data_IF_932380110414
#
_entry.id   IF_932380110414
#
_cell.length_a   1.000
_cell.length_b   1.000
_cell.length_c   1.000
_cell.angle_alpha   90.00
_cell.angle_beta   90.00
_cell.angle_gamma   90.00
#
_symmetry.space_group_name_H-M   'P 1'
#
loop_
_entity.id
_entity.type
_entity.pdbx_description
1 polymer ?
#
# COMPACT_ATOMS: atom_id res chain seq x y z
N UNK A 1 0.46 17.64 13.66
CA UNK A 1 0.11 19.18 13.32
C UNK A 1 -0.62 20.07 14.11
N UNK A 2 -1.85 19.22 14.79
CA UNK A 2 -2.65 20.27 16.09
C UNK A 2 -1.31 20.65 17.17
N UNK A 3 -0.53 19.01 17.60
CA UNK A 3 -0.11 19.81 18.17
C UNK A 3 1.06 20.81 18.60
N UNK A 4 1.23 20.39 17.07
CA UNK A 4 2.66 21.43 16.60
C UNK A 4 2.18 23.43 17.47
N UNK A 5 0.75 23.09 16.84
CA UNK A 5 0.08 24.60 16.77
C UNK A 5 -0.10 24.52 18.45
N UNK A 6 -0.61 23.97 18.96
CA UNK A 6 -0.82 24.02 20.66
C UNK A 6 0.72 24.30 21.48
N UNK A 7 1.37 23.75 21.12
CA UNK A 7 3.26 23.67 21.55
C UNK A 7 3.51 24.83 21.19
N UNK A 8 3.36 25.47 19.95
CA UNK A 8 4.22 26.54 19.79
C UNK A 8 3.33 27.80 20.18
N UNK A 9 1.93 27.78 20.39
CA UNK A 9 1.15 29.17 20.79
C UNK A 9 1.67 28.95 22.63
N UNK A 10 1.75 27.99 23.30
CA UNK A 10 2.41 27.93 24.64
C UNK A 10 3.59 28.07 24.93
N UNK A 11 4.47 27.83 24.00
CA UNK A 11 5.94 28.34 24.24
C UNK A 11 5.96 29.47 24.19
N UNK A 12 5.55 30.23 22.91
CA UNK A 12 5.41 31.51 22.46
C UNK A 12 5.12 33.06 23.32
N UNK A 13 3.62 32.47 24.42
CA UNK A 13 3.60 33.67 25.51
C UNK A 13 4.54 33.25 26.65
N UNK A 14 5.39 32.58 26.62
CA UNK A 14 6.61 33.08 27.54
C UNK A 14 5.59 32.11 29.27
N UNK A 15 4.85 31.70 29.24
CA UNK A 15 4.10 30.80 30.26
C UNK A 15 5.03 30.28 30.75
N UNK A 16 5.94 30.39 31.74
CA UNK A 16 6.72 29.78 31.87
C UNK A 16 6.66 27.80 32.97
N UNK A 17 5.66 27.40 32.07
CA UNK A 17 5.93 25.91 32.42
C UNK A 17 5.58 25.47 30.94
N UNK A 18 6.91 24.74 30.96
CA UNK A 18 6.61 23.83 29.12
C UNK A 18 5.70 22.46 29.50
N UNK A 19 5.35 22.61 28.08
CA UNK A 19 3.98 21.99 27.88
C UNK A 19 4.57 20.50 27.86
N UNK A 20 4.88 19.80 28.67
CA UNK A 20 5.71 18.37 28.56
C UNK A 20 4.54 17.33 28.44
N UNK A 21 3.64 17.18 28.76
CA UNK A 21 2.40 16.35 28.56
C UNK A 21 2.30 16.40 26.94
N UNK A 22 1.90 17.36 26.31
CA UNK A 22 1.94 18.05 24.78
C UNK A 22 3.02 17.39 23.88
N UNK A 23 3.88 17.83 24.83
CA UNK A 23 5.38 17.11 23.76
C UNK A 23 5.64 15.66 24.26
N UNK A 24 5.62 15.04 25.42
CA UNK A 24 5.42 13.38 25.50
C UNK A 24 4.24 12.88 24.16
N UNK A 25 2.75 13.83 24.63
CA UNK A 25 2.04 13.23 23.79
C UNK A 25 2.19 13.21 22.12
N UNK A 26 2.86 14.26 21.53
CA UNK A 26 3.21 14.25 20.20
C UNK A 26 4.27 13.32 20.30
N UNK A 27 5.31 12.89 20.62
CA UNK A 27 6.64 11.81 20.68
C UNK A 27 5.94 10.46 20.82
N UNK A 28 4.86 10.23 21.42
CA UNK A 28 3.93 8.87 21.25
C UNK A 28 2.90 9.02 19.78
N UNK A 29 3.04 9.81 19.33
CA UNK A 29 1.65 9.68 18.08
C UNK A 29 2.69 9.94 16.80
N UNK A 30 3.94 10.28 16.93
CA UNK A 30 4.99 10.30 16.07
C UNK A 30 5.33 8.93 16.05
N UNK A 31 5.52 8.31 16.99
CA UNK A 31 5.50 6.79 17.57
C UNK A 31 5.04 5.66 16.85
N UNK A 32 3.97 5.82 17.14
CA UNK A 32 3.05 5.31 16.68
C UNK A 32 2.41 5.54 14.73
N UNK A 33 2.83 6.90 14.41
CA UNK A 33 2.53 6.77 13.05
C UNK A 33 4.09 6.34 12.50
N UNK A 34 5.26 6.11 13.40
CA UNK A 34 6.51 5.35 12.62
C UNK A 34 6.32 3.69 12.76
N UNK A 35 5.47 2.86 13.22
CA UNK A 35 5.02 2.01 13.51
C UNK A 35 4.29 1.31 11.82
N UNK A 36 3.24 2.47 11.72
CA UNK A 36 2.93 2.34 10.47
C UNK A 36 3.16 2.24 9.11
N UNK A 37 3.95 3.40 8.78
CA UNK A 37 4.34 4.21 8.02
C UNK A 37 6.28 4.66 8.56
N UNK A 38 6.91 4.56 8.00
CA UNK A 38 8.79 4.77 8.28
C UNK A 38 8.33 6.40 7.70
N UNK A 39 8.98 7.81 8.80
CA UNK A 39 8.66 8.73 8.81
C UNK A 39 9.87 9.07 9.38
N UNK A 40 10.57 10.09 9.07
CA UNK A 40 11.89 10.93 9.41
C UNK A 40 11.09 12.65 10.58
N UNK A 41 11.67 12.54 11.48
CA UNK A 41 10.85 13.95 12.02
C UNK A 41 11.96 14.87 12.07
N UNK A 42 12.13 16.12 11.66
CA UNK A 42 13.10 17.28 11.46
C UNK A 42 12.40 18.48 12.01
N UNK A 43 12.88 18.98 13.25
CA UNK A 43 12.67 19.98 14.27
C UNK A 43 13.07 21.12 13.90
N UNK A 44 11.95 22.41 13.54
CA UNK A 44 12.33 23.51 13.31
C UNK A 44 12.93 24.46 14.49
N UNK A 45 13.13 25.55 14.12
CA UNK A 45 13.07 26.97 14.80
C UNK A 45 11.76 27.36 15.88
N UNK A 46 12.09 27.27 17.24
CA UNK A 46 10.94 27.05 17.70
C UNK A 46 10.58 26.14 18.56
N UNK A 47 10.63 24.42 18.15
CA UNK A 47 10.70 22.96 18.78
C UNK A 47 9.54 22.41 17.78
N UNK A 48 9.03 23.28 16.85
CA UNK A 48 8.10 22.53 15.35
C UNK A 48 8.58 21.22 15.00
N UNK A 49 7.88 20.38 15.02
CA UNK A 49 8.12 18.90 13.73
C UNK A 49 7.34 19.17 12.26
N UNK A 50 8.64 18.93 11.87
CA UNK A 50 7.97 18.51 10.44
C UNK A 50 8.31 16.68 10.51
N UNK A 51 7.22 15.99 9.77
CA UNK A 51 7.51 14.60 9.78
C UNK A 51 7.61 14.57 7.87
N UNK A 52 8.33 13.37 7.29
CA UNK A 52 8.29 13.36 6.37
C UNK A 52 8.40 11.83 6.02
N UNK A 53 7.65 11.08 4.96
CA UNK A 53 7.81 9.71 4.64
C UNK A 53 8.83 9.59 4.25
N UNK A 54 9.98 8.61 3.89
CA UNK A 54 11.43 7.67 3.30
C UNK A 54 11.16 8.72 2.10
N UNK A 55 9.84 8.79 0.72
CA UNK A 55 9.60 9.00 -0.70
C UNK A 55 9.36 10.37 -0.22
N UNK A 56 10.12 11.39 0.32
CA UNK A 56 10.58 12.59 0.80
C UNK A 56 8.59 13.41 1.02
N UNK A 57 7.54 12.52 0.69
CA UNK A 57 6.47 13.57 1.17
C UNK A 57 5.80 13.55 2.38
N UNK A 58 5.92 15.57 2.50
CA UNK A 58 5.45 15.44 4.26
C UNK A 58 4.32 15.67 4.44
N UNK A 59 4.33 14.89 5.36
CA UNK A 59 2.77 14.69 6.08
C UNK A 59 2.75 15.67 7.25
N UNK A 60 3.68 16.14 7.91
CA UNK A 60 3.01 17.14 9.22
C UNK A 60 4.15 18.31 8.12
N UNK A 61 3.51 19.55 8.41
CA UNK A 61 4.76 20.66 8.05
C UNK A 61 4.34 22.00 8.97
N UNK A 62 4.89 22.17 9.97
CA UNK A 62 4.39 22.85 11.26
C UNK A 62 3.26 22.55 11.49
N UNK A 63 2.19 23.29 11.45
CA UNK A 63 0.56 23.34 11.57
C UNK A 63 0.15 22.55 10.97
N UNK A 64 0.52 22.24 9.42
CA UNK A 64 -0.14 21.67 8.43
C UNK A 64 0.01 20.75 8.43
N UNK A 65 -0.93 19.40 8.44
CA UNK A 65 -1.02 18.06 8.13
C UNK A 65 -1.52 18.09 6.74
N UNK A 66 -0.76 17.02 5.71
CA UNK A 66 -1.36 16.29 4.73
C UNK A 66 -1.90 14.77 4.80
N UNK A 67 -2.58 14.55 3.55
CA UNK A 67 -3.23 13.04 3.92
C UNK A 67 -2.62 12.15 3.03
N UNK A 68 -2.89 11.15 3.53
CA UNK A 68 -2.46 9.78 1.97
C UNK A 68 -3.96 9.42 1.87
N UNK A 69 -4.37 8.65 0.73
CA UNK A 69 -5.65 8.25 -0.02
C UNK A 69 -5.47 6.41 -0.51
N UNK A 70 -5.95 5.77 0.26
CA UNK A 70 -6.17 4.59 -0.54
C UNK A 70 -6.64 4.43 -1.48
N UNK A 71 -6.47 4.59 -2.61
CA UNK A 71 -7.10 4.53 -3.75
C UNK A 71 -6.80 3.06 -5.04
N UNK A 72 -7.15 2.56 -5.91
CA UNK A 72 -6.93 1.73 -6.96
C UNK A 72 -5.89 1.88 -7.51
N UNK A 73 -4.60 0.46 -7.89
CA UNK A 73 -3.78 0.72 -8.58
C UNK A 73 -4.19 1.18 -9.99
N UNK A 74 -2.89 2.15 -10.64
CA UNK A 74 -3.16 1.97 -12.14
C UNK A 74 -2.72 0.74 -12.95
N UNK A 75 -1.98 0.27 -11.97
CA UNK A 75 -1.59 -1.24 -12.80
C UNK A 75 -2.68 -2.26 -12.55
N UNK A 76 -3.44 -2.59 -11.65
CA UNK A 76 -4.38 -3.24 -11.33
C UNK A 76 -5.56 -2.36 -10.41
N UNK A 77 -6.75 -2.12 -11.15
CA UNK A 77 -7.95 -2.03 -10.19
C UNK A 77 -8.55 -2.22 -9.14
N UNK A 78 -8.23 -3.83 -9.08
CA UNK A 78 -8.11 -5.02 -7.96
C UNK A 78 -7.32 -4.72 -6.59
N UNK A 79 -6.63 -3.95 -7.18
CA UNK A 79 -5.84 -3.65 -6.15
C UNK A 79 -5.95 -2.44 -5.25
N UNK A 80 -6.16 -2.44 -3.66
CA UNK A 80 -5.77 -0.54 -3.23
C UNK A 80 -4.12 -0.56 -2.94
N UNK A 81 -3.95 0.13 -3.55
CA UNK A 81 -2.28 0.91 -3.23
C UNK A 81 -2.79 2.27 -2.21
N UNK A 82 -1.66 3.09 -2.09
CA UNK A 82 -1.68 4.52 -1.66
C UNK A 82 -1.11 5.24 -2.51
N UNK A 83 -2.12 6.97 -2.65
CA UNK A 83 -1.69 8.20 -3.14
C UNK A 83 -1.12 8.91 -1.80
N UNK A 84 -0.93 10.27 -2.22
CA UNK A 84 -0.72 11.24 -1.63
C UNK A 84 -1.74 12.12 -2.03
N UNK A 85 -2.09 13.13 -1.57
CA UNK A 85 -3.45 13.55 -1.72
C UNK A 85 -2.61 15.59 -2.56
N UNK A 86 -2.81 15.90 -3.73
CA UNK A 86 -2.39 17.24 -4.11
C UNK A 86 -3.52 17.81 -4.56
N UNK A 87 -3.50 19.30 -3.93
CA UNK A 87 -4.87 20.45 -3.96
C UNK A 87 -4.76 20.30 -5.39
N UNK A 88 -4.43 20.09 -6.69
CA UNK A 88 -4.73 20.77 -7.83
C UNK A 88 -4.62 19.56 -8.55
N UNK A 89 -3.59 18.54 -8.50
CA UNK A 89 -3.75 17.50 -8.73
C UNK A 89 -4.51 16.19 -8.91
N UNK A 90 -5.10 16.45 -7.39
CA UNK A 90 -5.97 15.10 -6.84
C UNK A 90 -4.91 14.27 -6.46
N UNK A 91 -5.43 12.79 -6.57
CA UNK A 91 -4.55 11.40 -5.74
C UNK A 91 -3.78 11.24 -6.97
N UNK A 92 -2.69 11.36 -6.34
CA UNK A 92 -0.83 10.74 -6.71
C UNK A 92 -0.28 9.91 -6.14
N UNK A 93 -0.49 8.31 -6.56
CA UNK A 93 0.09 7.49 -6.17
C UNK A 93 1.52 7.09 -6.18
N UNK A 94 1.80 6.66 -5.23
CA UNK A 94 2.94 6.52 -4.68
C UNK A 94 3.52 5.01 -5.26
N UNK A 95 4.42 4.67 -5.77
CA UNK A 95 5.14 3.18 -5.97
C UNK A 95 5.19 2.52 -5.02
N UNK A 96 4.56 1.21 -5.00
CA UNK A 96 5.04 0.36 -3.37
C UNK A 96 6.49 0.00 -3.04
N UNK A 97 7.33 0.26 -3.97
CA UNK A 97 8.64 0.06 -3.86
C UNK A 97 9.25 1.42 -2.60
N UNK A 98 8.81 2.56 -2.91
CA UNK A 98 8.70 3.58 -1.51
C UNK A 98 7.90 3.29 -0.27
N UNK A 99 7.40 2.63 -0.28
CA UNK A 99 6.88 2.37 0.94
C UNK A 99 6.95 0.95 1.42
N UNK A 100 7.77 0.72 2.00
CA UNK A 100 8.19 -0.44 2.38
C UNK A 100 8.91 -0.56 4.11
N UNK A 101 7.94 0.04 4.47
CA UNK A 101 8.26 0.46 6.10
C UNK A 101 7.26 0.46 7.00
N UNK A 102 7.33 0.29 8.12
CA UNK A 102 6.27 -0.06 9.13
C UNK A 102 5.02 -1.26 9.13
N UNK A 103 4.04 -1.36 9.24
CA UNK A 103 3.10 -2.16 9.14
C UNK A 103 2.15 -2.12 7.84
N UNK A 104 2.45 -1.34 6.95
CA UNK A 104 2.15 -0.68 5.94
C UNK A 104 2.96 -1.16 4.64
N UNK A 105 4.24 -1.42 5.00
CA UNK A 105 5.10 -2.17 4.05
C UNK A 105 5.06 -3.57 4.31
N UNK A 106 4.95 -3.83 5.35
CA UNK A 106 4.87 -5.23 5.70
C UNK A 106 3.72 -6.06 5.11
N UNK A 107 2.50 -5.51 5.13
CA UNK A 107 0.85 -5.38 3.89
C UNK A 107 1.64 -6.05 2.76
N UNK A 108 2.41 -4.72 2.14
CA UNK A 108 2.36 -4.42 0.21
C UNK A 108 3.62 -5.58 -0.03
N UNK A 109 4.32 -5.73 0.96
CA UNK A 109 5.46 -6.70 0.72
C UNK A 109 5.37 -8.08 1.01
N UNK A 110 4.27 -8.38 2.02
CA UNK A 110 3.20 -9.84 2.09
C UNK A 110 2.69 -9.92 0.83
N UNK A 111 1.88 -9.03 0.29
CA UNK A 111 0.76 -9.02 -0.91
C UNK A 111 1.52 -9.58 -1.98
N UNK A 112 2.55 -8.98 -2.31
CA UNK A 112 2.89 -8.87 -3.62
C UNK A 112 4.14 -10.04 -3.86
N UNK A 113 5.39 -10.24 -3.18
CA UNK A 113 6.10 -11.18 -3.03
C UNK A 113 5.74 -12.88 -2.45
N UNK A 114 4.37 -12.54 -1.50
CA UNK A 114 4.23 -14.13 -0.65
C UNK A 114 2.78 -14.51 -1.48
N UNK A 115 1.70 -13.57 -0.86
CA UNK A 115 0.43 -14.35 -1.75
C UNK A 115 0.28 -14.02 -2.83
N UNK A 116 0.89 -13.21 -3.88
CA UNK A 116 0.44 -13.68 -5.26
C UNK A 116 1.47 -14.62 -6.00
N UNK A 117 2.72 -14.24 -5.62
CA UNK A 117 3.39 -15.80 -6.01
C UNK A 117 2.73 -17.01 -5.52
N UNK A 118 2.66 -16.96 -4.31
CA UNK A 118 1.69 -18.10 -3.68
C UNK A 118 0.43 -18.71 -4.73
N UNK A 119 -0.01 -17.59 -5.26
CA UNK A 119 -1.70 -18.03 -5.85
C UNK A 119 -1.07 -18.29 -7.17
N UNK A 120 -0.33 -17.47 -8.01
CA UNK A 120 0.48 -17.84 -9.27
C UNK A 120 1.10 -19.17 -8.98
N UNK A 121 1.47 -19.53 -7.97
CA UNK A 121 2.48 -21.24 -8.39
C UNK A 121 1.06 -22.33 -8.08
N UNK A 122 0.11 -21.69 -7.17
CA UNK A 122 -1.09 -22.92 -6.89
C UNK A 122 -2.26 -22.71 -8.57
N UNK A 123 -1.97 -21.59 -9.43
CA UNK A 123 -2.39 -21.27 -10.34
C UNK A 123 -1.84 -22.28 -11.63
N UNK A 124 -0.57 -22.52 -11.64
CA UNK A 124 0.01 -22.80 -12.53
C UNK A 124 -0.20 -24.53 -12.26
N UNK A 125 -0.09 -24.79 -10.74
CA UNK A 125 -0.53 -26.35 -10.71
C UNK A 125 -1.60 -26.42 -10.91
N UNK A 126 -2.81 -25.82 -10.97
CA UNK A 126 -4.04 -26.58 -11.68
C UNK A 126 -4.02 -26.30 -12.91
N UNK A 127 -3.74 -25.48 -13.20
CA UNK A 127 -3.39 -25.76 -15.18
C UNK A 127 -2.67 -26.57 -15.30
N UNK A 128 -1.51 -27.16 -14.70
CA UNK A 128 -0.64 -28.41 -15.58
C UNK A 128 -1.48 -29.71 -15.15
N UNK A 129 -2.15 -29.65 -14.02
CA UNK A 129 -3.27 -30.95 -13.81
C UNK A 129 -4.44 -30.81 -14.46
N UNK A 130 -5.16 -29.98 -14.55
CA UNK A 130 -6.39 -29.88 -16.00
C UNK A 130 -5.85 -30.69 -17.77
N UNK A 131 -4.74 -29.54 -17.78
CA UNK A 131 -4.30 -30.07 -19.11
C UNK A 131 -4.01 -31.25 -19.19
N UNK A 132 -2.75 -32.03 -18.37
CA UNK A 132 -2.14 -33.30 -18.26
C UNK A 132 -3.66 -34.52 -18.21
N UNK A 133 -4.56 -34.13 -17.30
CA UNK A 133 -5.81 -35.09 -16.96
C UNK A 133 -6.60 -34.55 -18.42
N UNK A 134 -6.90 -33.58 -18.85
CA UNK A 134 -7.83 -33.51 -20.43
C UNK A 134 -7.07 -33.86 -21.25
N UNK A 135 -5.83 -34.04 -21.86
CA UNK A 135 -4.94 -34.38 -22.83
C UNK A 135 -5.13 -36.14 -22.56
N UNK A 136 -5.05 -36.28 -21.39
CA UNK A 136 -4.99 -38.23 -21.30
C UNK A 136 -6.58 -38.78 -21.84
N UNK A 137 -7.78 -38.08 -20.47
CA UNK A 137 -9.19 -37.75 -21.00
C UNK A 137 -9.64 -38.18 -22.67
N UNK A 138 -8.76 -36.90 -23.40
CA UNK A 138 -9.39 -37.00 -25.06
C UNK A 138 -9.21 -37.82 -25.64
N UNK A 139 -7.53 -38.56 -25.38
CA UNK A 139 -6.85 -39.93 -25.47
C UNK A 139 -7.95 -41.41 -25.46
N UNK A 140 -8.86 -41.09 -24.43
CA UNK A 140 -9.86 -42.55 -24.34
C UNK A 140 -11.22 -41.89 -25.18
N UNK A 141 -12.24 -43.08 -24.94
CA UNK A 141 -13.01 -42.86 -25.11
C UNK A 141 -13.91 -43.02 -23.84
N UNK A 142 -15.17 -42.89 -23.80
CA UNK A 142 -16.23 -43.09 -22.47
C UNK A 142 -16.88 -44.53 -22.65
N UNK A 143 -18.00 -44.82 -21.87
CA UNK A 143 -18.91 -45.48 -21.98
C UNK A 143 -19.32 -46.33 -23.00
N UNK A 144 -20.23 -45.13 -23.86
CA UNK A 144 -20.62 -45.82 -25.16
C UNK A 144 -19.75 -45.81 -26.25
N UNK A 145 -18.73 -44.97 -26.06
CA UNK A 145 -17.41 -45.25 -27.30
C UNK A 145 -17.69 -44.20 -27.80
N UNK A 146 -17.88 -43.36 -27.35
CA UNK A 146 -17.74 -41.66 -27.68
C UNK A 146 -16.32 -40.95 -27.22
N UNK A 147 -15.47 -40.34 -28.36
CA UNK A 147 -14.06 -38.93 -27.70
C UNK A 147 -14.26 -39.39 -26.82
N UNK A 148 -13.58 -38.59 -25.66
CA UNK A 148 -13.45 -38.56 -24.63
C UNK A 148 -12.78 -36.64 -24.74
N UNK A 149 -13.62 -36.32 -23.82
CA UNK A 149 -13.92 -34.30 -24.10
C UNK A 149 -12.64 -33.90 -22.38
N UNK A 150 -12.90 -32.01 -22.80
CA UNK A 150 -12.28 -31.96 -21.40
C UNK A 150 -12.90 -32.22 -20.35
N UNK A 151 -12.33 -32.83 -19.48
CA UNK A 151 -13.45 -32.85 -17.80
C UNK A 151 -13.00 -31.99 -17.44
N UNK A 152 -12.02 -30.89 -17.00
CA UNK A 152 -11.56 -29.85 -16.28
C UNK A 152 -11.81 -28.43 -16.92
N UNK A 153 -12.48 -27.55 -16.87
CA UNK A 153 -12.13 -25.88 -17.53
C UNK A 153 -11.42 -25.11 -16.29
N UNK A 154 -10.75 -24.66 -16.98
CA UNK A 154 -9.59 -23.45 -16.18
C UNK A 154 -9.68 -22.10 -16.87
N UNK A 155 -9.68 -21.33 -15.82
CA UNK A 155 -10.21 -19.64 -16.03
C UNK A 155 -8.89 -18.96 -17.18
N UNK A 156 -9.05 -18.40 -17.96
CA UNK A 156 -7.98 -18.01 -19.33
C UNK A 156 -7.02 -16.68 -18.57
N UNK A 157 -6.09 -16.81 -18.42
CA UNK A 157 -5.21 -14.94 -18.08
C UNK A 157 -5.92 -14.22 -18.43
N UNK A 158 -6.21 -12.80 -17.06
CA UNK A 158 -6.47 -12.00 -17.46
C UNK A 158 -5.52 -10.54 -17.75
N UNK A 159 -5.75 -10.18 -18.81
CA UNK A 159 -4.18 -8.66 -19.78
C UNK A 159 -4.94 -7.62 -19.16
N UNK A 160 -4.44 -7.06 -17.69
CA UNK A 160 -4.97 -5.88 -17.47
C UNK A 160 -3.82 -4.83 -18.20
N UNK A 161 -4.62 -3.42 -18.78
CA UNK A 161 -4.07 -2.36 -18.88
C UNK A 161 -3.76 -1.14 -18.01
N UNK A 162 -2.72 -0.82 -18.02
CA UNK A 162 -2.23 0.19 -17.18
C UNK A 162 -3.38 1.81 -17.31
N UNK A 163 -3.92 2.01 -16.02
CA UNK A 163 -4.95 3.39 -16.60
C UNK A 163 -3.97 4.43 -16.85
N UNK A 164 -2.95 4.56 -16.98
CA UNK A 164 -2.17 5.58 -17.33
C UNK A 164 -1.80 5.33 -19.14
N UNK A 165 -2.12 3.77 -19.83
CA UNK A 165 -1.20 4.53 -21.17
C UNK A 165 -2.38 5.41 -21.89
N UNK A 166 -1.99 6.12 -22.16
CA UNK A 166 -2.77 6.69 -23.18
C UNK A 166 -2.76 6.88 -24.46
N UNK A 167 -1.98 5.75 -25.05
CA UNK A 167 -2.21 5.09 -26.67
C UNK A 167 -0.23 4.62 -27.02
#
# INVERSE_FOLDING_TARGET
ASLNDQISRLTGVGAGASPNNLLDQRDQLVSELNQIVGVEVSVQDGGTYNITMANGYSLVQGSTARQLAAVPSSADPSRTTVAYVDGTAGNIEIPEKLLNTGSLGGILTFRSQDLDQTRNTLGQLALAFAEAFNSQHKAGFDANGDAGEDFFAIGKPAVLQNTKNKG
#
